data_IF_358580974100
#
_entry.id   IF_358580974100
#
_cell.length_a   1.000
_cell.length_b   1.000
_cell.length_c   1.000
_cell.angle_alpha   90.00
_cell.angle_beta   90.00
_cell.angle_gamma   90.00
#
_symmetry.space_group_name_H-M   'P 1'
#
loop_
_entity.id
_entity.type
_entity.pdbx_description
1 polymer ?
#
# COMPACT_ATOMS: atom_id res chain seq x y z
N UNK A 1 15.54 -50.02 -13.17
CA UNK A 1 14.62 -49.09 -12.37
C UNK A 1 15.10 -47.75 -11.81
N UNK A 2 15.27 -47.14 -12.92
CA UNK A 2 16.11 -45.53 -13.02
C UNK A 2 15.63 -44.74 -11.70
N UNK A 3 15.90 -44.35 -10.79
CA UNK A 3 15.51 -42.79 -9.93
C UNK A 3 15.61 -41.66 -10.57
N UNK A 4 14.92 -41.40 -11.25
CA UNK A 4 14.35 -40.01 -11.87
C UNK A 4 14.52 -38.93 -10.09
N UNK A 5 16.03 -38.17 -10.57
CA UNK A 5 15.88 -37.14 -9.43
C UNK A 5 15.19 -36.36 -9.56
N UNK A 6 14.10 -35.84 -8.99
CA UNK A 6 13.41 -34.66 -9.19
C UNK A 6 14.63 -33.09 -8.73
N UNK A 7 14.89 -32.82 -10.42
CA UNK A 7 15.98 -31.89 -10.34
C UNK A 7 15.07 -30.59 -9.71
N UNK A 8 15.47 -30.27 -8.69
CA UNK A 8 14.89 -29.14 -7.71
C UNK A 8 14.48 -28.11 -8.38
N UNK A 9 13.40 -27.67 -8.61
CA UNK A 9 12.37 -26.75 -9.24
C UNK A 9 12.38 -25.56 -7.91
N UNK A 10 13.56 -25.04 -8.05
CA UNK A 10 13.70 -23.82 -6.99
C UNK A 10 12.77 -23.13 -7.33
N UNK A 11 11.96 -22.84 -6.90
CA UNK A 11 11.07 -21.60 -6.68
C UNK A 11 11.30 -20.36 -6.13
N UNK A 12 12.16 -19.32 -7.11
CA UNK A 12 12.39 -18.19 -6.12
C UNK A 12 11.63 -17.62 -6.06
N UNK A 13 11.07 -17.88 -4.39
CA UNK A 13 10.55 -16.64 -3.48
C UNK A 13 10.36 -15.01 -3.64
N UNK A 14 9.63 -14.64 -4.10
CA UNK A 14 9.98 -12.99 -4.56
C UNK A 14 9.76 -12.59 -2.75
N UNK A 15 10.86 -11.73 -2.15
CA UNK A 15 10.59 -11.41 -0.71
C UNK A 15 9.71 -10.28 -0.72
N UNK A 16 9.02 -9.77 0.33
CA UNK A 16 8.44 -8.81 0.98
C UNK A 16 9.67 -7.74 1.22
N UNK A 17 11.23 -7.99 2.11
CA UNK A 17 11.83 -7.21 2.15
C UNK A 17 12.59 -6.58 0.70
N UNK A 18 12.53 -8.36 -0.57
CA UNK A 18 12.92 -7.60 -1.78
C UNK A 18 12.49 -6.46 -2.08
N UNK A 19 10.47 -6.72 -2.47
CA UNK A 19 10.13 -5.79 -2.61
C UNK A 19 10.27 -4.52 -2.11
N UNK A 20 10.20 -4.21 -0.74
CA UNK A 20 11.18 -2.96 -0.18
C UNK A 20 12.17 -2.13 -0.57
N UNK A 21 13.14 -3.12 -0.96
CA UNK A 21 14.41 -2.86 -1.47
C UNK A 21 14.20 -2.26 -2.97
N UNK A 22 13.74 -3.17 -3.72
CA UNK A 22 13.26 -2.65 -5.12
C UNK A 22 12.35 -1.12 -5.27
N UNK A 23 11.78 -0.53 -4.22
CA UNK A 23 10.85 0.39 -4.38
C UNK A 23 9.36 -0.01 -4.76
N UNK A 24 8.94 -1.31 -4.55
CA UNK A 24 7.96 -1.84 -5.20
C UNK A 24 6.76 -1.76 -3.94
N UNK A 25 7.46 -2.28 -2.96
CA UNK A 25 6.53 -1.33 -1.64
C UNK A 25 6.89 -0.32 -1.22
N UNK A 26 6.28 0.57 0.04
CA UNK A 26 6.51 1.95 0.52
C UNK A 26 6.47 1.21 1.90
N UNK A 27 7.13 1.38 3.18
CA UNK A 27 6.67 1.04 4.60
C UNK A 27 6.47 1.78 4.85
N UNK A 28 4.69 2.49 5.32
CA UNK A 28 4.03 3.20 6.40
C UNK A 28 3.80 2.87 7.87
N UNK A 29 4.47 1.60 8.26
CA UNK A 29 4.00 1.11 9.38
C UNK A 29 4.16 2.39 10.36
N UNK A 30 5.02 3.28 10.81
CA UNK A 30 4.78 4.19 11.58
C UNK A 30 3.79 5.15 11.66
N UNK A 31 3.35 5.36 10.26
CA UNK A 31 2.07 6.53 10.52
C UNK A 31 0.59 5.41 10.90
N UNK A 32 1.03 3.74 10.61
CA UNK A 32 0.00 3.28 10.50
C UNK A 32 -0.19 2.33 12.32
N UNK A 33 0.84 2.46 12.39
CA UNK A 33 1.35 2.52 14.29
C UNK A 33 0.52 3.43 15.22
N UNK A 34 0.31 4.55 14.88
CA UNK A 34 -0.02 5.89 15.15
C UNK A 34 -1.44 6.28 15.23
N UNK A 35 -1.98 5.26 13.76
CA UNK A 35 -3.61 5.16 13.51
C UNK A 35 -4.18 3.92 14.41
N UNK A 36 -3.14 3.09 14.83
CA UNK A 36 -3.81 1.98 15.69
C UNK A 36 -3.72 0.47 14.78
N UNK A 37 -3.01 0.37 14.20
CA UNK A 37 -2.89 -0.91 13.50
C UNK A 37 -1.43 -1.20 14.24
N UNK A 38 -1.55 -2.53 14.16
CA UNK A 38 -0.48 -3.76 15.12
C UNK A 38 0.42 -4.32 14.17
N UNK A 39 -0.04 -4.59 13.27
CA UNK A 39 1.11 -5.42 11.90
C UNK A 39 1.47 -4.46 10.99
N UNK A 40 2.62 -4.84 10.48
CA UNK A 40 3.38 -4.14 9.79
C UNK A 40 2.48 -3.38 8.45
N UNK A 41 2.68 -2.53 7.81
CA UNK A 41 1.81 -1.89 6.71
C UNK A 41 2.72 -1.58 5.80
N UNK A 42 2.89 -1.62 4.54
CA UNK A 42 2.94 -1.46 3.44
C UNK A 42 1.97 -0.75 2.23
N UNK A 43 2.63 0.21 1.36
CA UNK A 43 1.64 0.62 0.25
C UNK A 43 2.21 -0.08 -1.03
N UNK A 44 2.02 -0.74 -2.09
CA UNK A 44 2.22 -0.35 -3.44
C UNK A 44 2.77 1.13 -4.05
N UNK A 45 4.22 0.92 -4.91
CA UNK A 45 4.74 2.20 -5.01
C UNK A 45 3.74 2.96 -5.89
N UNK A 46 2.73 2.21 -6.49
CA UNK A 46 1.92 2.93 -7.67
C UNK A 46 0.39 3.28 -6.47
N UNK A 47 0.15 2.51 -6.07
CA UNK A 47 -0.74 3.24 -4.56
C UNK A 47 -0.35 4.59 -4.02
N UNK A 48 0.76 4.01 -4.06
CA UNK A 48 1.81 5.91 -2.73
C UNK A 48 1.45 6.53 -4.12
N UNK A 49 2.62 6.51 -5.15
CA UNK A 49 2.49 7.80 -5.75
C UNK A 49 1.22 8.21 -6.33
N UNK A 50 0.17 7.68 -6.53
CA UNK A 50 -1.47 7.94 -6.41
C UNK A 50 -1.71 8.61 -5.52
N UNK A 51 -1.63 8.40 -3.87
CA UNK A 51 -2.25 9.09 -3.29
C UNK A 51 -1.79 9.90 -2.34
N UNK A 52 -0.79 9.47 -1.95
CA UNK A 52 0.42 10.09 -0.90
C UNK A 52 1.08 11.07 -1.71
N UNK A 53 2.19 10.42 -2.71
CA UNK A 53 3.37 11.43 -3.07
C UNK A 53 3.00 12.77 -3.71
N UNK A 54 3.74 13.57 -3.06
CA UNK A 54 3.32 15.33 -3.49
C UNK A 54 4.90 15.98 -3.54
N UNK A 55 5.60 15.47 -4.96
CA UNK A 55 6.46 16.24 -5.13
C UNK A 55 6.05 18.04 -5.83
N UNK A 56 7.61 18.67 -5.31
CA UNK A 56 7.29 20.01 -5.60
C UNK A 56 7.04 20.10 -6.71
N UNK A 57 7.37 19.63 -7.80
CA UNK A 57 6.92 19.57 -9.18
C UNK A 57 5.59 19.70 -9.40
N UNK A 58 4.81 18.58 -8.52
CA UNK A 58 3.25 18.72 -8.52
C UNK A 58 2.42 19.60 -7.84
N UNK A 59 3.39 20.14 -6.66
CA UNK A 59 2.79 21.03 -5.63
C UNK A 59 2.99 22.64 -6.85
N UNK A 60 4.31 22.69 -7.77
CA UNK A 60 3.96 23.97 -8.42
C UNK A 60 2.95 24.13 -9.62
N UNK A 61 2.54 22.85 -10.03
CA UNK A 61 1.69 22.73 -11.01
C UNK A 61 0.49 22.90 -10.74
N UNK A 62 0.17 22.28 -9.28
CA UNK A 62 -1.04 22.35 -8.62
C UNK A 62 -1.32 23.82 -8.21
N UNK A 63 -0.61 24.19 -7.78
CA UNK A 63 -0.66 25.46 -6.72
C UNK A 63 -1.45 25.88 -5.51
N UNK A 64 -1.69 24.46 -5.11
CA UNK A 64 -2.58 24.59 -3.74
C UNK A 64 -1.25 23.81 -2.38
N UNK A 65 -2.08 23.79 -1.45
CA UNK A 65 -0.99 23.01 -0.04
C UNK A 65 -1.76 22.18 -0.06
N UNK A 66 -0.82 21.00 -0.07
CA UNK A 66 -0.18 19.59 0.25
C UNK A 66 0.28 19.27 0.47
N UNK A 67 0.75 18.45 1.43
CA UNK A 67 1.85 17.75 2.07
C UNK A 67 1.66 16.34 1.75
N UNK A 68 3.19 15.38 1.92
CA UNK A 68 3.03 14.05 2.05
C UNK A 68 2.61 13.48 3.08
N UNK A 69 2.67 13.67 4.54
CA UNK A 69 2.46 13.47 5.60
C UNK A 69 0.51 13.60 5.93
N UNK A 70 -0.04 14.38 5.55
CA UNK A 70 -1.23 14.75 5.78
C UNK A 70 -2.51 13.73 4.63
N UNK A 71 -1.58 13.84 3.91
CA UNK A 71 -1.97 12.96 2.66
C UNK A 71 -1.52 11.15 2.41
N UNK A 72 -0.45 11.31 3.67
CA UNK A 72 -0.62 9.85 4.72
C UNK A 72 -1.71 9.41 5.10
N UNK A 73 -1.85 10.50 6.33
CA UNK A 73 -2.82 10.37 7.36
C UNK A 73 -4.20 9.68 6.65
N UNK A 74 -4.46 10.73 5.37
CA UNK A 74 -5.95 10.23 5.13
C UNK A 74 -6.21 9.04 4.17
N UNK A 75 -4.85 8.16 3.97
CA UNK A 75 -4.95 7.20 3.46
C UNK A 75 -5.29 5.92 4.68
N UNK A 76 -4.10 6.03 5.66
CA UNK A 76 -3.94 4.95 7.10
C UNK A 76 -5.22 5.65 7.73
N UNK A 77 -5.69 6.54 8.34
CA UNK A 77 -6.74 6.84 8.75
C UNK A 77 -7.96 6.05 8.45
N UNK A 78 -8.75 6.07 7.04
CA UNK A 78 -9.46 5.60 6.42
C UNK A 78 -8.96 3.93 6.19
N UNK A 79 -7.98 3.79 6.30
CA UNK A 79 -7.82 1.72 6.36
C UNK A 79 -7.86 1.35 7.62
N UNK A 80 -7.36 2.08 8.78
CA UNK A 80 -7.42 1.60 9.99
C UNK A 80 -9.67 1.70 9.99
N UNK A 81 -10.02 2.33 9.66
CA UNK A 81 -11.77 2.63 9.76
C UNK A 81 -12.17 1.44 9.03
N UNK A 82 -11.87 1.39 8.01
CA UNK A 82 -12.33 0.18 7.03
C UNK A 82 -11.55 -0.92 7.58
N UNK A 83 -10.75 -1.64 8.50
CA UNK A 83 -10.07 -2.45 9.59
C UNK A 83 -11.12 -2.66 10.28
N UNK A 84 -11.47 -2.11 11.18
CA UNK A 84 -12.26 -1.79 12.39
C UNK A 84 -13.57 -2.63 11.50
N UNK A 85 -14.00 -2.34 10.45
CA UNK A 85 -15.38 -2.65 9.85
C UNK A 85 -15.16 -4.13 8.82
N UNK A 86 -13.90 -5.01 9.13
CA UNK A 86 -13.68 -6.04 8.19
C UNK A 86 -14.57 -6.89 8.75
N UNK A 87 -14.84 -7.40 9.96
CA UNK A 87 -15.58 -8.36 10.35
C UNK A 87 -14.72 -9.96 9.93
N UNK A 88 -13.11 -9.54 10.32
CA UNK A 88 -12.57 -10.67 10.19
C UNK A 88 -11.52 -11.51 8.78
N UNK A 89 -12.34 -10.01 7.63
CA UNK A 89 -12.07 -10.40 6.20
C UNK A 89 -10.18 -10.23 6.11
N UNK A 90 -9.66 -11.01 5.52
CA UNK A 90 -8.40 -11.01 5.39
C UNK A 90 -8.12 -9.82 4.59
N UNK A 91 -9.38 -9.49 3.39
CA UNK A 91 -8.86 -8.63 2.26
C UNK A 91 -10.33 -7.53 1.92
N UNK A 92 -10.38 -6.16 2.12
CA UNK A 92 -11.20 -4.90 2.62
C UNK A 92 -11.02 -4.23 1.58
N UNK A 93 -11.88 -3.59 1.00
CA UNK A 93 -11.65 -2.04 0.14
C UNK A 93 -12.09 -1.22 0.96
N UNK A 94 -11.84 0.22 0.56
CA UNK A 94 -11.99 1.00 1.41
C UNK A 94 -11.72 2.28 -0.02
N UNK A 95 -12.54 3.29 0.33
CA UNK A 95 -12.28 4.41 -0.32
C UNK A 95 -11.79 5.91 0.21
N UNK A 96 -10.85 6.62 -0.28
CA UNK A 96 -10.15 7.49 -0.06
C UNK A 96 -10.37 8.93 -1.38
N UNK A 97 -10.37 10.20 -0.92
CA UNK A 97 -10.96 11.41 -1.84
C UNK A 97 -9.04 11.85 -1.52
N UNK A 98 -8.76 11.53 -2.65
CA UNK A 98 -7.29 12.42 -3.09
C UNK A 98 -7.23 13.46 -4.13
N UNK A 99 -6.93 14.89 -4.12
CA UNK A 99 -6.56 15.23 -5.36
C UNK A 99 -5.35 15.06 -6.00
N UNK A 100 -5.91 14.27 -7.61
CA UNK A 100 -5.15 13.88 -8.30
C UNK A 100 -3.74 13.98 -8.67
N UNK A 101 -2.37 13.83 -8.38
CA UNK A 101 -1.27 13.51 -8.80
C UNK A 101 -1.32 14.51 -10.38
N UNK A 102 -1.47 13.55 -11.36
CA UNK A 102 -1.90 14.33 -12.70
C UNK A 102 -3.13 15.28 -13.19
N UNK A 103 -2.33 15.91 -14.43
CA UNK A 103 -3.56 17.00 -14.82
C UNK A 103 -3.75 18.07 -14.25
N UNK A 104 -4.17 19.06 -14.33
CA UNK A 104 -4.42 20.41 -13.77
C UNK A 104 -5.55 20.45 -12.60
N UNK A 105 -6.31 19.52 -12.26
CA UNK A 105 -7.66 19.66 -11.73
C UNK A 105 -7.09 19.69 -10.30
N UNK A 106 -7.52 20.47 -9.21
CA UNK A 106 -7.58 20.43 -8.00
C UNK A 106 -8.59 19.82 -7.10
N UNK A 107 -9.55 19.47 -7.40
CA UNK A 107 -10.46 19.38 -6.80
C UNK A 107 -10.40 17.85 -6.45
N UNK A 108 -10.49 17.38 -5.13
CA UNK A 108 -10.64 16.16 -4.51
C UNK A 108 -11.27 15.00 -5.52
N UNK A 109 -10.89 13.60 -5.57
CA UNK A 109 -11.48 12.65 -6.44
C UNK A 109 -11.50 11.24 -5.84
N UNK A 110 -12.79 10.85 -5.96
CA UNK A 110 -12.33 9.23 -4.83
C UNK A 110 -11.85 8.54 -5.65
N UNK A 111 -10.78 7.72 -5.33
CA UNK A 111 -10.19 6.31 -5.62
C UNK A 111 -10.49 5.00 -4.52
N UNK A 112 -10.46 4.07 -4.96
CA UNK A 112 -10.98 2.99 -3.67
C UNK A 112 -9.39 2.24 -3.81
N UNK A 113 -9.09 2.09 -2.80
CA UNK A 113 -7.89 1.14 -2.38
C UNK A 113 -8.39 -0.51 -1.79
N UNK A 114 -7.74 -1.47 -1.83
CA UNK A 114 -7.45 -2.71 -1.05
C UNK A 114 -6.96 -2.33 -0.64
N UNK A 115 -7.04 -2.78 0.65
CA UNK A 115 -6.30 -3.52 2.06
C UNK A 115 -6.07 -4.85 2.02
N UNK A 116 -5.03 -5.48 2.51
CA UNK A 116 -4.97 -7.12 2.45
C UNK A 116 -4.00 -7.99 3.90
N UNK A 117 -4.31 -8.41 4.46
CA UNK A 117 -3.68 -8.56 5.47
C UNK A 117 -3.61 -10.28 5.06
N UNK A 118 -1.83 -10.79 5.22
CA UNK A 118 -1.52 -12.08 5.11
C UNK A 118 0.19 -12.18 5.89
N UNK A 119 0.54 -13.16 5.23
CA UNK A 119 2.16 -13.62 5.89
C UNK A 119 3.03 -12.91 5.21
N UNK A 120 4.01 -12.72 6.05
CA UNK A 120 5.66 -12.05 5.72
C UNK A 120 6.32 -13.22 5.43
N UNK A 121 7.87 -12.24 5.20
CA UNK A 121 8.66 -13.51 4.60
C UNK A 121 9.33 -14.47 5.90
N UNK A 122 8.77 -14.35 7.27
CA UNK A 122 8.78 -15.01 8.50
C UNK A 122 7.61 -15.64 9.20
N UNK A 123 6.50 -15.46 7.80
CA UNK A 123 4.84 -15.66 8.74
C UNK A 123 4.45 -14.86 9.23
N UNK A 124 4.80 -14.16 9.98
CA UNK A 124 4.29 -12.55 10.63
C UNK A 124 3.56 -11.97 9.69
N UNK A 125 2.05 -11.97 10.47
CA UNK A 125 0.72 -11.10 9.91
C UNK A 125 1.46 -9.79 9.48
N UNK A 126 1.50 -9.25 7.81
CA UNK A 126 1.50 -8.44 7.55
C UNK A 126 0.71 -7.88 6.53
N UNK A 127 0.12 -6.27 6.30
CA UNK A 127 -0.83 -5.91 5.52
C UNK A 127 0.16 -4.97 4.59
N UNK A 128 -0.77 -5.56 3.04
CA UNK A 128 -0.32 -4.49 1.92
C UNK A 128 -1.35 -3.46 1.59
N UNK A 129 -1.69 -2.17 1.21
CA UNK A 129 -2.65 -1.47 0.83
C UNK A 129 -2.10 -1.19 -0.42
N UNK A 130 -2.97 -1.42 -1.65
CA UNK A 130 -2.34 -1.64 -2.96
C UNK A 130 -3.68 -0.82 -4.06
N UNK A 131 -3.21 -0.56 -5.35
CA UNK A 131 -4.85 -0.43 -5.79
C UNK A 131 -5.64 -1.90 -6.34
N UNK A 132 -6.71 -1.80 -6.85
CA UNK A 132 -7.51 -2.94 -7.05
C UNK A 132 -6.90 -3.27 -8.69
N UNK A 133 -6.82 -4.62 -8.28
CA UNK A 133 -6.50 -5.60 -8.93
C UNK A 133 -4.51 -5.90 -9.25
N UNK A 134 -4.08 -5.20 -7.86
CA UNK A 134 -2.80 -5.39 -7.99
C UNK A 134 -2.52 -6.38 -6.62
N UNK A 135 -2.51 -7.95 -7.40
CA UNK A 135 -2.40 -9.08 -6.65
C UNK A 135 -0.91 -9.53 -6.59
#
# INVERSE_FOLDING_TARGET
MEFFAIEDHLVHCYTRRQAMTDGMLVDISEAAVEAGFRAPVAMTRTAWADCVEWSQATADRKAILQDEEGRLWDVVYMAMLAARRSEGMSRTVFDVYRVPVTGKGVKPRRTTLVMQIGPGDAGEPVITISLPGED
#
